data_IF_989907793558
#
_entry.id   IF_989907793558
#
_cell.length_a   1.000
_cell.length_b   1.000
_cell.length_c   1.000
_cell.angle_alpha   90.00
_cell.angle_beta   90.00
_cell.angle_gamma   90.00
#
_symmetry.space_group_name_H-M   'P 1'
#
loop_
_entity.id
_entity.type
_entity.pdbx_description
1 polymer ?
#
# COMPACT_ATOMS: atom_id res chain seq x y z
N UNK A 1 -2.69 8.69 -36.71
CA UNK A 1 -2.75 8.12 -35.38
C UNK A 1 -1.51 8.83 -34.56
N UNK A 2 -2.30 9.25 -33.30
CA UNK A 2 -1.65 10.21 -32.50
C UNK A 2 -0.50 9.37 -31.96
N UNK A 3 0.66 9.60 -32.13
CA UNK A 3 1.87 8.50 -31.33
C UNK A 3 2.17 9.32 -30.03
N UNK A 4 2.28 8.34 -29.03
CA UNK A 4 2.66 8.97 -27.36
C UNK A 4 4.34 9.27 -27.72
N UNK A 5 5.01 10.00 -27.71
CA UNK A 5 6.55 10.12 -28.15
C UNK A 5 7.59 11.35 -26.96
N UNK A 6 6.46 11.68 -26.31
CA UNK A 6 7.00 12.59 -24.95
C UNK A 6 5.90 12.87 -24.30
N UNK A 7 6.15 13.31 -23.06
CA UNK A 7 5.34 14.54 -21.93
C UNK A 7 4.36 15.08 -22.28
N UNK A 8 4.74 15.54 -23.59
CA UNK A 8 3.95 16.99 -23.94
C UNK A 8 2.48 16.61 -24.77
N UNK A 9 3.04 15.11 -25.46
CA UNK A 9 1.77 14.50 -25.86
C UNK A 9 0.45 14.20 -24.96
N UNK A 10 0.99 14.38 -24.03
CA UNK A 10 -0.13 13.95 -22.98
C UNK A 10 -0.63 15.14 -22.38
N UNK A 11 -0.65 16.32 -23.22
CA UNK A 11 -1.20 17.94 -23.07
C UNK A 11 -2.65 17.89 -22.81
N UNK A 12 -3.23 17.47 -23.84
CA UNK A 12 -4.87 16.98 -23.91
C UNK A 12 -5.67 16.21 -22.94
N UNK A 13 -4.78 15.25 -22.83
CA UNK A 13 -5.14 14.27 -21.84
C UNK A 13 -5.25 14.85 -20.05
N UNK A 14 -4.22 15.85 -19.56
CA UNK A 14 -4.12 16.37 -18.50
C UNK A 14 -5.01 18.01 -18.42
N UNK A 15 -4.89 18.66 -19.80
CA UNK A 15 -6.31 19.37 -19.94
C UNK A 15 -7.81 18.53 -19.64
N UNK A 16 -7.97 17.75 -20.47
CA UNK A 16 -9.49 17.17 -20.10
C UNK A 16 -9.80 16.65 -18.69
N UNK A 17 -8.68 16.19 -17.91
CA UNK A 17 -8.73 15.30 -16.69
C UNK A 17 -9.19 16.67 -15.90
N UNK A 18 -8.79 18.02 -16.11
CA UNK A 18 -9.07 19.37 -15.29
C UNK A 18 -8.89 19.32 -14.26
N UNK A 19 -10.19 19.39 -13.34
CA UNK A 19 -10.11 19.57 -11.11
C UNK A 19 -10.05 18.13 -10.87
N UNK A 20 -10.54 17.13 -11.71
CA UNK A 20 -10.97 15.72 -11.16
C UNK A 20 -10.01 15.25 -10.40
N UNK A 21 -10.52 14.95 -8.53
CA UNK A 21 -10.04 15.16 -7.52
C UNK A 21 -9.30 13.63 -7.62
N UNK A 22 -10.17 12.30 -8.54
CA UNK A 22 -9.61 11.37 -8.51
C UNK A 22 -9.54 10.53 -10.27
N UNK A 23 -8.24 10.31 -10.41
CA UNK A 23 -7.83 9.75 -11.86
C UNK A 23 -7.62 8.33 -11.22
N UNK A 24 -8.10 7.07 -12.03
CA UNK A 24 -7.91 5.99 -12.31
C UNK A 24 -7.24 5.48 -13.67
N UNK A 25 -5.99 4.69 -13.05
CA UNK A 25 -5.04 4.75 -14.56
C UNK A 25 -4.79 3.13 -14.91
N UNK A 26 -6.07 2.65 -15.33
CA UNK A 26 -6.01 1.14 -15.60
C UNK A 26 -4.68 0.93 -16.64
N UNK A 27 -4.86 -0.63 -17.09
CA UNK A 27 -3.74 -1.14 -17.73
C UNK A 27 -4.42 -2.26 -18.48
N UNK A 28 -3.73 -3.01 -19.58
CA UNK A 28 -4.23 -3.79 -20.60
C UNK A 28 -4.25 -5.64 -19.76
N UNK A 29 -2.95 -5.27 -19.68
CA UNK A 29 -1.76 -6.29 -19.10
C UNK A 29 -0.73 -5.64 -17.98
N UNK A 30 -0.89 -6.96 -17.14
CA UNK A 30 0.45 -6.90 -16.08
C UNK A 30 2.22 -7.13 -16.50
N UNK A 31 3.24 -6.17 -16.10
CA UNK A 31 4.08 -6.80 -16.80
C UNK A 31 4.64 -5.84 -17.80
N UNK A 32 3.94 -5.05 -18.65
CA UNK A 32 3.88 -4.32 -20.12
C UNK A 32 4.83 -3.02 -19.51
N UNK A 33 6.46 -3.22 -19.93
CA UNK A 33 6.92 -2.14 -19.62
C UNK A 33 6.30 -0.29 -20.29
N UNK A 34 6.05 -0.45 -21.11
CA UNK A 34 5.11 0.92 -21.81
C UNK A 34 3.69 0.83 -20.79
N UNK A 35 3.12 0.07 -20.24
CA UNK A 35 2.26 1.22 -19.75
C UNK A 35 2.53 1.39 -18.15
N UNK A 36 3.76 0.83 -17.31
CA UNK A 36 4.51 1.23 -16.12
C UNK A 36 4.57 2.57 -16.65
N UNK A 37 5.22 3.17 -17.52
CA UNK A 37 6.48 3.66 -18.43
C UNK A 37 5.15 5.30 -18.07
N UNK A 38 4.07 4.83 -18.98
CA UNK A 38 3.14 6.51 -19.54
C UNK A 38 2.22 6.60 -18.00
N UNK A 39 1.64 5.30 -16.98
CA UNK A 39 1.24 5.64 -15.48
C UNK A 39 2.10 5.80 -14.93
N UNK A 40 3.53 5.83 -14.66
CA UNK A 40 3.97 6.76 -14.12
C UNK A 40 4.51 8.28 -14.80
N UNK A 41 4.51 8.29 -16.21
CA UNK A 41 4.64 9.85 -16.55
C UNK A 41 3.37 10.84 -16.11
N UNK A 42 1.81 9.97 -16.44
CA UNK A 42 0.85 10.90 -15.95
C UNK A 42 0.69 11.02 -14.22
N UNK A 43 1.39 9.98 -13.86
CA UNK A 43 0.69 10.13 -12.37
C UNK A 43 2.04 11.49 -11.96
N UNK A 44 3.21 11.41 -12.71
CA UNK A 44 4.41 12.59 -12.29
C UNK A 44 3.43 13.99 -12.76
N UNK A 45 2.97 14.09 -14.06
CA UNK A 45 2.39 15.16 -14.19
C UNK A 45 1.07 15.53 -12.93
N UNK A 46 0.32 15.05 -12.99
CA UNK A 46 -0.87 14.83 -12.00
C UNK A 46 -0.01 15.53 -10.77
N UNK A 47 0.79 14.96 -10.07
CA UNK A 47 1.58 15.30 -8.86
C UNK A 47 1.95 16.76 -9.20
N UNK A 48 2.73 17.38 -10.01
CA UNK A 48 3.20 18.42 -10.29
C UNK A 48 2.54 19.58 -11.02
N UNK A 49 1.21 18.86 -11.79
CA UNK A 49 0.63 20.39 -12.38
C UNK A 49 -0.85 20.80 -11.80
N UNK A 50 -1.16 19.45 -11.13
CA UNK A 50 -2.57 19.33 -10.90
C UNK A 50 -2.39 18.93 -8.89
N UNK A 51 -1.74 19.17 -8.85
CA UNK A 51 -1.53 18.86 -6.55
C UNK A 51 -2.13 17.33 -5.86
N UNK A 52 -2.10 16.35 -7.20
CA UNK A 52 -2.63 15.10 -6.58
C UNK A 52 -0.96 14.37 -5.29
N UNK A 53 -2.02 14.18 -4.18
CA UNK A 53 -1.16 14.08 -3.02
C UNK A 53 -0.41 12.97 -2.83
N UNK A 54 -1.19 11.62 -3.53
CA UNK A 54 -0.71 10.33 -3.42
C UNK A 54 -0.78 9.35 -4.73
N UNK A 55 -0.15 8.41 -4.86
CA UNK A 55 -1.13 7.09 -5.85
C UNK A 55 -1.04 6.22 -5.03
N UNK A 56 -2.11 5.30 -5.21
CA UNK A 56 -2.93 4.49 -4.87
C UNK A 56 -2.72 3.34 -5.82
N UNK A 57 -2.34 1.84 -5.49
CA UNK A 57 -1.73 0.77 -6.59
C UNK A 57 -2.73 -1.03 -6.25
N UNK A 58 -2.78 -1.34 -7.59
CA UNK A 58 -3.43 -2.76 -6.90
C UNK A 58 -2.13 -3.65 -6.70
N UNK A 59 -1.77 -3.13 -5.47
CA UNK A 59 -0.98 -3.55 -4.99
C UNK A 59 -1.23 -4.23 -3.08
N UNK A 60 -0.32 -5.26 -2.63
CA UNK A 60 -0.96 -5.29 -0.96
C UNK A 60 -0.50 -4.08 -0.38
N UNK A 61 -1.06 -4.06 0.80
CA UNK A 61 -0.84 -2.65 1.67
C UNK A 61 0.15 -2.83 2.48
N UNK A 62 0.85 -4.40 3.38
CA UNK A 62 1.59 -4.34 3.96
C UNK A 62 3.09 -3.84 3.30
N UNK A 63 3.13 -4.16 1.81
CA UNK A 63 4.30 -4.12 1.25
C UNK A 63 4.23 -2.52 0.36
N UNK A 64 3.24 -1.99 -0.23
CA UNK A 64 3.24 -0.84 -0.54
C UNK A 64 3.37 0.20 0.85
N UNK A 65 3.10 -0.21 1.91
CA UNK A 65 3.69 0.79 3.04
C UNK A 65 4.87 1.28 3.51
N UNK A 66 5.99 -0.19 3.31
CA UNK A 66 7.44 0.16 3.18
C UNK A 66 7.74 1.02 1.74
N UNK A 67 6.91 0.87 0.86
CA UNK A 67 7.50 1.96 -0.70
C UNK A 67 7.37 2.90 -0.01
N UNK A 68 5.74 3.21 0.83
CA UNK A 68 5.55 4.71 1.10
C UNK A 68 6.45 5.43 2.40
N UNK A 69 6.85 4.40 3.45
CA UNK A 69 8.02 4.79 4.30
C UNK A 69 9.09 5.05 3.36
N UNK A 70 9.65 5.03 2.41
CA UNK A 70 10.78 5.18 1.78
C UNK A 70 10.61 6.67 0.91
N UNK A 71 9.53 6.78 0.19
CA UNK A 71 9.33 7.43 -0.71
C UNK A 71 9.01 8.41 0.16
N UNK A 72 8.84 8.98 1.37
CA UNK A 72 9.15 9.84 2.64
C UNK A 72 9.68 9.93 3.60
N UNK A 73 11.21 9.11 3.05
CA UNK A 73 11.76 9.73 3.94
C UNK A 73 12.27 9.09 5.23
N UNK A 74 11.56 7.80 5.87
CA UNK A 74 11.67 7.64 7.32
C UNK A 74 12.81 7.10 7.73
N UNK A 75 13.55 6.80 8.80
CA UNK A 75 14.35 6.03 8.86
C UNK A 75 14.40 5.21 8.76
N UNK A 76 13.67 4.01 9.39
CA UNK A 76 13.45 2.77 9.23
C UNK A 76 13.06 2.30 7.68
N UNK A 77 13.18 3.03 6.82
CA UNK A 77 12.33 2.44 5.27
C UNK A 77 13.69 1.83 4.67
N UNK A 78 14.59 1.48 5.14
CA UNK A 78 15.98 1.18 4.52
C UNK A 78 16.57 1.95 3.52
N UNK A 79 17.96 1.64 3.10
CA UNK A 79 18.80 2.45 2.22
C UNK A 79 18.52 2.63 0.99
N UNK A 80 18.50 1.64 0.11
CA UNK A 80 18.05 1.82 -1.39
C UNK A 80 16.49 1.21 -2.05
N UNK A 81 16.08 1.75 -2.90
CA UNK A 81 14.84 1.05 -2.97
C UNK A 81 14.73 -0.35 -3.78
N UNK A 82 15.96 -0.64 -4.07
CA UNK A 82 15.88 -2.15 -4.64
C UNK A 82 15.56 -2.92 -3.08
N UNK A 83 16.42 -2.54 -2.07
CA UNK A 83 16.23 -3.49 -1.21
C UNK A 83 14.71 -3.39 -0.58
N UNK A 84 13.98 -2.08 -0.37
CA UNK A 84 12.61 -2.42 -0.27
C UNK A 84 11.47 -3.37 -1.45
N UNK A 85 11.96 -3.29 -2.61
CA UNK A 85 11.05 -4.37 -3.49
C UNK A 85 11.66 -5.33 -3.33
N UNK A 86 12.54 -5.75 -3.27
CA UNK A 86 13.26 -7.36 -3.05
C UNK A 86 12.16 -7.84 -1.69
N UNK A 87 11.36 -7.15 -0.84
CA UNK A 87 10.42 -7.57 0.10
C UNK A 87 8.79 -8.07 -0.33
N UNK A 88 8.29 -7.31 -1.72
CA UNK A 88 7.40 -7.82 -2.83
C UNK A 88 7.75 -9.34 -3.29
N UNK A 89 7.48 -10.64 -2.30
CA UNK A 89 7.49 -11.94 -2.66
C UNK A 89 6.30 -12.46 -2.98
N UNK A 90 5.05 -11.87 -2.56
CA UNK A 90 3.60 -12.86 -2.61
C UNK A 90 3.68 -12.98 -4.44
N UNK A 91 4.15 -11.85 -5.12
CA UNK A 91 3.77 -11.54 -6.68
C UNK A 91 4.98 -11.86 -7.37
N UNK A 92 4.95 -11.92 -8.79
CA UNK A 92 6.08 -12.01 -9.41
C UNK A 92 6.60 -10.75 -9.29
N UNK A 93 8.13 -10.82 -9.29
CA UNK A 93 9.08 -9.65 -9.32
C UNK A 93 8.89 -8.42 -9.86
N UNK A 94 8.38 -9.12 -11.52
CA UNK A 94 7.56 -8.47 -12.54
C UNK A 94 6.47 -7.23 -12.50
N UNK A 95 5.97 -7.81 -12.08
CA UNK A 95 4.32 -6.77 -11.37
C UNK A 95 4.94 -5.79 -10.68
N UNK A 96 5.40 -5.89 -9.32
CA UNK A 96 5.75 -4.53 -8.53
C UNK A 96 7.38 -4.45 -8.17
N UNK A 97 8.36 -5.53 -7.94
CA UNK A 97 9.61 -5.14 -7.96
C UNK A 97 10.55 -5.02 -9.49
N UNK A 98 10.08 -4.19 -10.15
CA UNK A 98 10.54 -3.86 -11.36
C UNK A 98 11.09 -2.92 -11.48
N UNK A 99 11.59 -2.32 -12.39
CA UNK A 99 12.81 -0.83 -12.48
C UNK A 99 11.76 -0.11 -12.80
N UNK A 100 10.77 0.29 -13.47
CA UNK A 100 9.49 1.44 -14.17
C UNK A 100 9.22 1.77 -12.41
N UNK A 101 8.97 0.89 -11.21
CA UNK A 101 8.02 0.90 -9.74
C UNK A 101 9.62 1.64 -9.33
N UNK A 102 10.63 0.90 -9.55
CA UNK A 102 11.78 1.46 -8.51
C UNK A 102 12.30 2.88 -9.02
N UNK A 103 12.21 3.34 -10.29
CA UNK A 103 11.99 4.64 -10.31
C UNK A 103 11.22 5.46 -10.15
N UNK A 104 9.94 5.50 -10.25
CA UNK A 104 9.02 6.12 -10.04
C UNK A 104 8.85 6.18 -8.52
N UNK A 105 9.27 5.26 -7.38
CA UNK A 105 10.14 5.40 -6.42
C UNK A 105 10.78 6.19 -5.80
N UNK A 106 12.37 6.54 -6.74
CA UNK A 106 12.97 7.05 -6.65
C UNK A 106 12.69 8.39 -6.74
N UNK A 107 12.04 8.84 -7.45
CA UNK A 107 11.62 9.99 -8.07
C UNK A 107 10.35 10.53 -7.17
N UNK A 108 9.87 10.04 -6.38
CA UNK A 108 8.74 10.18 -5.42
C UNK A 108 9.33 10.55 -3.89
N UNK A 109 10.34 9.90 -3.82
CA UNK A 109 11.76 10.10 -2.32
C UNK A 109 12.14 11.83 -2.89
N UNK A 110 12.57 12.02 -4.37
CA UNK A 110 13.40 13.09 -4.71
C UNK A 110 12.57 14.16 -4.78
N UNK A 111 11.46 14.13 -5.01
CA UNK A 111 10.34 15.22 -5.40
C UNK A 111 9.31 15.35 -3.64
N UNK A 112 9.52 14.82 -2.86
CA UNK A 112 9.57 14.62 -1.53
C UNK A 112 10.26 15.12 -0.33
N UNK A 113 11.66 15.21 -0.87
CA UNK A 113 13.00 15.49 -0.12
C UNK A 113 12.51 17.11 0.47
N UNK A 114 12.51 18.29 -0.64
CA UNK A 114 12.36 19.62 -0.15
C UNK A 114 10.53 20.08 0.85
N UNK A 115 9.99 18.94 0.80
CA UNK A 115 8.34 19.05 1.66
C UNK A 115 8.87 18.60 3.04
N UNK A 116 7.43 19.37 3.70
CA UNK A 116 7.24 19.11 5.06
C UNK A 116 6.43 17.67 5.29
N UNK A 117 6.96 17.31 6.45
CA UNK A 117 6.30 15.29 6.34
C UNK A 117 4.89 15.17 6.09
N UNK A 118 3.59 16.40 6.18
CA UNK A 118 2.30 16.13 6.02
C UNK A 118 2.09 16.99 4.35
N UNK A 119 3.12 16.74 3.58
CA UNK A 119 2.70 17.47 2.35
C UNK A 119 3.23 16.48 1.32
N UNK A 120 4.07 15.02 1.75
CA UNK A 120 4.90 14.33 1.15
C UNK A 120 4.06 13.44 0.26
N UNK A 121 4.23 13.45 -0.72
CA UNK A 121 3.19 12.69 -1.48
C UNK A 121 3.39 10.79 -1.31
N UNK A 122 2.18 10.18 -0.49
CA UNK A 122 2.03 8.83 -0.54
C UNK A 122 2.27 8.05 -1.66
N UNK A 123 2.46 6.49 -1.84
CA UNK A 123 2.30 5.50 -1.96
C UNK A 123 2.01 4.54 -1.11
N UNK A 124 0.55 3.73 -2.00
CA UNK A 124 -0.33 3.18 -1.17
C UNK A 124 -0.63 2.19 -1.88
N UNK A 125 -1.41 1.08 -1.53
CA UNK A 125 -1.64 -0.13 -1.70
C UNK A 125 -3.37 -0.21 -1.67
N UNK A 126 -4.01 -1.22 -2.36
CA UNK A 126 -5.63 -1.54 -2.35
C UNK A 126 -5.79 -2.50 -2.01
N UNK A 127 -5.25 -3.46 -2.33
CA UNK A 127 -5.34 -4.85 -2.36
C UNK A 127 -5.57 -5.70 -0.75
N UNK A 128 -6.60 -6.29 -0.90
CA UNK A 128 -7.01 -7.43 0.37
C UNK A 128 -6.65 -8.88 0.60
N UNK A 129 -5.49 -9.05 -0.01
CA UNK A 129 -4.98 -10.54 0.00
C UNK A 129 -4.27 -10.63 0.93
N UNK A 130 -3.40 -9.86 1.59
CA UNK A 130 -2.67 -9.75 2.65
C UNK A 130 -2.95 -10.56 4.14
N UNK A 131 -4.08 -11.14 4.25
CA UNK A 131 -4.05 -11.32 5.71
C UNK A 131 -3.45 -11.72 6.44
N UNK A 132 -2.45 -12.35 6.38
CA UNK A 132 -1.40 -12.66 7.29
C UNK A 132 -0.36 -11.49 7.39
N UNK A 133 0.53 -11.29 6.41
CA UNK A 133 1.60 -10.19 6.23
C UNK A 133 0.79 -8.97 7.35
N UNK A 134 -0.68 -8.76 6.83
CA UNK A 134 -1.57 -7.57 7.80
C UNK A 134 -1.53 -8.16 9.14
N UNK A 135 -1.55 -9.09 9.61
CA UNK A 135 -1.77 -10.01 11.37
C UNK A 135 -0.89 -9.46 11.96
N UNK A 136 0.36 -9.83 11.35
CA UNK A 136 2.13 -9.85 11.71
C UNK A 136 2.30 -8.30 11.55
N UNK A 137 1.59 -7.62 10.40
CA UNK A 137 1.99 -6.10 10.70
C UNK A 137 1.35 -5.31 12.02
N UNK A 138 0.65 -5.99 11.86
CA UNK A 138 -0.27 -5.38 12.96
C UNK A 138 0.39 -5.46 14.39
N UNK A 139 0.71 -6.58 14.77
CA UNK A 139 1.04 -7.38 16.04
C UNK A 139 2.48 -7.05 16.13
N UNK A 140 3.38 -6.76 15.28
CA UNK A 140 4.65 -6.18 15.57
C UNK A 140 4.36 -4.83 16.05
N UNK A 141 3.34 -3.55 15.52
CA UNK A 141 3.36 -2.65 15.81
C UNK A 141 2.62 -2.63 17.45
N UNK A 142 1.15 -3.24 17.43
CA UNK A 142 0.03 -3.35 18.64
C UNK A 142 0.83 -3.78 20.20
N UNK A 143 2.10 -5.26 20.11
CA UNK A 143 3.17 -5.36 20.75
C UNK A 143 4.08 -4.00 21.93
N UNK A 144 4.38 -3.17 20.88
CA UNK A 144 5.00 -1.99 21.16
C UNK A 144 4.46 -0.95 21.93
N UNK A 145 3.08 -0.23 21.03
CA UNK A 145 2.16 0.60 21.53
C UNK A 145 1.31 0.48 22.62
N UNK A 146 0.38 -0.73 22.21
CA UNK A 146 -0.77 -1.02 22.89
C UNK A 146 -0.62 -2.59 22.78
N UNK A 147 -0.01 -3.61 23.96
CA UNK A 147 -0.41 -4.95 24.24
C UNK A 147 -1.38 -5.43 24.39
N UNK A 148 -2.79 -4.43 25.16
CA UNK A 148 -3.91 -4.96 25.32
C UNK A 148 -3.94 -4.92 23.93
N UNK A 149 -4.56 -3.99 22.95
CA UNK A 149 -4.92 -4.65 21.93
C UNK A 149 -4.42 -5.03 21.06
N UNK A 150 -2.85 -5.74 20.92
CA UNK A 150 -2.41 -6.77 20.78
C UNK A 150 -2.96 -8.18 20.82
N UNK A 151 -3.81 -8.10 22.06
CA UNK A 151 -4.69 -9.69 22.13
C UNK A 151 -5.56 -9.80 21.35
N UNK A 152 -6.26 -8.78 20.70
CA UNK A 152 -7.24 -9.03 19.99
C UNK A 152 -6.66 -9.57 18.46
N UNK A 153 -5.51 -9.43 18.06
CA UNK A 153 -4.74 -9.74 17.11
C UNK A 153 -4.44 -11.12 17.37
N UNK A 154 -3.86 -11.40 18.45
CA UNK A 154 -3.45 -12.78 18.98
C UNK A 154 -4.73 -14.14 19.02
N UNK A 155 -5.89 -13.41 19.42
CA UNK A 155 -6.96 -13.93 19.59
C UNK A 155 -7.34 -14.36 17.91
N UNK A 156 -7.25 -13.25 16.75
CA UNK A 156 -7.65 -13.63 15.78
C UNK A 156 -6.70 -14.53 15.11
N UNK A 157 -5.24 -14.58 14.94
CA UNK A 157 -4.38 -15.62 14.59
C UNK A 157 -4.70 -17.25 15.11
N UNK A 158 -5.29 -17.34 16.52
CA UNK A 158 -5.50 -18.27 17.05
C UNK A 158 -6.55 -18.75 16.35
N UNK A 159 -7.23 -17.98 16.32
CA UNK A 159 -8.77 -18.70 15.18
C UNK A 159 -8.50 -19.19 13.99
N UNK A 160 -7.30 -18.58 13.70
CA UNK A 160 -6.65 -19.24 11.99
C UNK A 160 -5.97 -20.67 11.98
N UNK A 161 -5.32 -20.70 12.92
CA UNK A 161 -4.03 -21.16 13.14
C UNK A 161 -4.36 -22.75 13.18
N UNK A 162 -5.54 -23.55 12.98
CA UNK A 162 -6.15 -24.78 12.24
C UNK A 162 -6.09 -24.92 10.84
N UNK A 163 -5.76 -23.52 10.50
CA UNK A 163 -6.29 -23.30 8.57
C UNK A 163 -4.56 -23.39 8.17
N UNK A 164 -3.19 -23.50 9.05
CA UNK A 164 -2.25 -23.11 8.76
C UNK A 164 -1.79 -21.94 7.42
N UNK A 165 -2.22 -21.15 7.65
CA UNK A 165 -2.18 -19.79 6.57
C UNK A 165 -3.01 -20.41 4.90
N UNK A 166 -3.35 -21.39 5.16
CA UNK A 166 -4.33 -21.73 3.91
C UNK A 166 -5.60 -21.06 3.65
N UNK A 167 -5.63 -20.56 3.16
CA UNK A 167 -6.48 -19.56 2.79
C UNK A 167 -8.42 -20.41 2.00
N UNK A 168 -7.60 -21.17 1.26
CA UNK A 168 -8.54 -22.53 0.35
C UNK A 168 -9.40 -23.10 1.54
N UNK A 169 -8.46 -23.73 2.45
CA UNK A 169 -8.76 -24.60 3.69
C UNK A 169 -10.04 -23.96 4.72
N UNK A 170 -9.62 -22.66 5.08
CA UNK A 170 -10.70 -21.74 5.57
C UNK A 170 -11.90 -21.62 5.20
N UNK A 171 -11.73 -20.77 3.69
CA UNK A 171 -13.06 -20.93 3.45
C UNK A 171 -14.19 -22.03 2.88
N UNK A 172 -13.57 -23.12 2.71
CA UNK A 172 -13.82 -24.57 2.36
C UNK A 172 -14.10 -24.84 4.06
N UNK A 173 -14.17 -24.44 5.38
CA UNK A 173 -14.46 -24.56 6.19
C UNK A 173 -15.59 -23.53 6.85
N UNK A 174 -15.56 -22.61 6.23
CA UNK A 174 -15.92 -20.98 6.46
C UNK A 174 -17.93 -21.63 5.85
N UNK A 175 -17.99 -22.45 5.10
CA UNK A 175 -19.24 -22.78 3.82
C UNK A 175 -20.03 -23.56 5.39
N UNK A 176 -19.76 -24.64 6.59
CA UNK A 176 -20.27 -25.36 7.03
C UNK A 176 -20.63 -25.11 8.49
N UNK A 177 -19.75 -24.94 9.42
CA UNK A 177 -20.14 -24.64 10.70
C UNK A 177 -19.44 -22.92 11.42
N UNK A 178 -17.81 -23.62 11.32
CA UNK A 178 -17.48 -22.34 11.97
C UNK A 178 -16.81 -20.88 11.21
N UNK A 179 -16.65 -19.70 11.72
CA UNK A 179 -16.18 -18.37 11.25
C UNK A 179 -15.52 -17.64 12.14
N UNK A 180 -13.95 -16.85 11.81
CA UNK A 180 -13.53 -16.95 12.69
C UNK A 180 -13.99 -14.92 12.59
N UNK A 181 -15.05 -14.49 11.76
CA UNK A 181 -15.49 -13.57 11.44
C UNK A 181 -15.42 -12.81 12.93
N UNK A 182 -15.93 -13.38 14.18
CA UNK A 182 -16.65 -12.74 15.51
C UNK A 182 -15.20 -11.91 15.43
N UNK A 183 -14.23 -12.78 15.80
CA UNK A 183 -12.76 -12.53 16.05
C UNK A 183 -12.63 -11.77 15.32
N UNK A 184 -12.04 -11.15 14.17
CA UNK A 184 -12.07 -10.53 13.04
C UNK A 184 -12.86 -9.31 13.47
N UNK A 185 -14.20 -8.93 12.86
CA UNK A 185 -14.68 -7.97 13.43
C UNK A 185 -14.48 -7.39 15.09
N UNK A 186 -14.50 -7.76 16.40
CA UNK A 186 -13.46 -7.43 17.30
C UNK A 186 -12.28 -6.78 17.62
N UNK A 187 -11.58 -7.26 16.26
CA UNK A 187 -10.08 -7.01 16.41
C UNK A 187 -10.20 -5.69 15.34
N UNK A 188 -11.37 -5.48 14.26
CA UNK A 188 -11.42 -4.71 13.69
C UNK A 188 -12.28 -3.23 14.51
N UNK A 189 -12.59 -3.49 15.57
CA UNK A 189 -13.94 -2.46 16.41
C UNK A 189 -12.40 -1.75 17.29
N UNK A 190 -11.68 -2.75 18.28
CA UNK A 190 -10.90 -2.30 18.69
C UNK A 190 -9.62 -1.49 18.26
N UNK A 191 -8.86 -1.76 17.44
CA UNK A 191 -8.37 -1.14 16.27
C UNK A 191 -8.65 0.25 16.13
N UNK A 192 -9.75 0.51 15.07
CA UNK A 192 -10.01 1.39 14.73
C UNK A 192 -10.45 2.60 16.17
N UNK A 193 -11.06 1.66 17.13
CA UNK A 193 -11.24 2.93 18.32
C UNK A 193 -9.76 3.30 18.65
N UNK A 194 -8.66 2.42 18.65
CA UNK A 194 -7.54 3.00 19.31
C UNK A 194 -6.84 3.50 18.41
N UNK A 195 -6.85 3.27 17.31
CA UNK A 195 -5.57 3.30 16.13
C UNK A 195 -5.59 4.87 16.32
N UNK A 196 -6.45 5.93 16.40
CA UNK A 196 -6.74 7.40 16.32
C UNK A 196 -6.21 7.89 17.60
N UNK A 197 -5.37 7.53 18.59
CA UNK A 197 -4.83 7.33 19.82
C UNK A 197 -3.81 7.11 20.17
N UNK A 198 -2.89 6.89 18.99
CA UNK A 198 -1.64 6.42 18.85
C UNK A 198 -0.64 7.64 18.57
N UNK A 199 0.09 8.24 19.71
CA UNK A 199 0.88 9.39 19.25
C UNK A 199 2.28 9.35 19.20
N UNK A 200 2.52 9.20 17.93
CA UNK A 200 3.79 9.04 17.64
C UNK A 200 4.39 9.21 16.13
N UNK A 201 3.65 8.38 15.36
CA UNK A 201 3.59 8.32 14.02
C UNK A 201 2.68 8.26 13.08
N UNK A 202 1.85 9.07 12.74
CA UNK A 202 0.74 8.75 12.17
C UNK A 202 0.61 8.53 11.25
N UNK A 203 1.60 7.70 10.43
CA UNK A 203 1.32 7.04 9.41
C UNK A 203 1.67 5.71 9.52
N UNK A 204 2.23 5.35 10.94
CA UNK A 204 1.95 3.72 11.50
C UNK A 204 0.74 3.50 12.01
N UNK A 205 -0.09 4.52 12.48
CA UNK A 205 -1.02 4.53 13.58
C UNK A 205 -2.04 4.29 11.91
N UNK A 206 -2.35 5.19 11.03
CA UNK A 206 -3.22 4.67 9.74
C UNK A 206 -2.52 3.19 9.44
N UNK A 207 -1.21 2.69 9.39
CA UNK A 207 -0.69 1.72 8.36
C UNK A 207 -1.62 0.44 9.37
N UNK A 208 -1.27 0.78 10.74
CA UNK A 208 -2.12 -0.66 11.88
C UNK A 208 -3.85 -0.40 11.54
N UNK A 209 -4.83 1.06 11.02
CA UNK A 209 -5.95 1.19 10.77
C UNK A 209 -6.44 0.42 9.45
N UNK A 210 -5.79 0.32 8.82
CA UNK A 210 -5.91 -0.02 7.66
C UNK A 210 -5.25 -1.97 6.81
N UNK A 211 -4.87 -2.08 8.18
CA UNK A 211 -4.29 -3.83 8.41
C UNK A 211 -5.47 -4.78 8.68
N UNK A 212 -6.44 -4.07 9.44
CA UNK A 212 -7.21 -4.30 10.61
C UNK A 212 -8.40 -4.59 9.83
#
# INVERSE_FOLDING_TARGET
MHGLNSAKDLDALIEDIGDRRVVMLGEASHGTHEYYTWRATISRRLIQEKGFSFIAVEGDWPDCYKINRFVKGYKDAGETIKDVLLNFDRWPTWMWANWEVAAMAEWLREHNHPLSQNKKIGFYGLDVYSLWDSMYAMMDYLEKEDPQTAQAVRNAIKCFEPYQENEQMYARYSLTEHSCRDKVLALLREVRYKAQFLDGDREAGFNTEQNA
#
